data_IF_098327180756
#
_entry.id   IF_098327180756
#
_cell.length_a   1.000
_cell.length_b   1.000
_cell.length_c   1.000
_cell.angle_alpha   90.00
_cell.angle_beta   90.00
_cell.angle_gamma   90.00
#
_symmetry.space_group_name_H-M   'P 1'
#
loop_
_entity.id
_entity.type
_entity.pdbx_description
1 polymer ?
#
# COMPACT_ATOMS: atom_id res chain seq x y z
N UNK A 1 5.44 -8.63 -8.40
CA UNK A 1 4.86 -7.33 -7.79
C UNK A 1 5.05 -6.50 -9.42
N UNK A 2 3.99 -5.93 -9.45
CA UNK A 2 4.79 -5.19 -10.96
C UNK A 2 4.84 -4.15 -10.03
N UNK A 3 5.78 -3.79 -10.88
CA UNK A 3 6.38 -2.23 -10.01
C UNK A 3 6.20 -0.73 -10.85
N UNK A 4 5.84 -0.64 -9.95
CA UNK A 4 5.30 0.37 -10.35
C UNK A 4 6.45 1.74 -11.25
N UNK A 5 6.03 1.63 -12.32
CA UNK A 5 6.82 2.37 -13.61
C UNK A 5 6.95 3.89 -13.73
N UNK A 6 8.07 4.41 -12.53
CA UNK A 6 8.61 5.56 -12.19
C UNK A 6 8.70 6.54 -13.66
N UNK A 7 9.22 5.64 -14.35
CA UNK A 7 9.46 6.92 -16.02
C UNK A 7 8.57 7.18 -16.96
N UNK A 8 7.39 6.10 -16.37
CA UNK A 8 5.92 6.66 -17.06
C UNK A 8 5.11 7.62 -16.03
N UNK A 9 5.17 7.12 -15.16
CA UNK A 9 4.93 8.78 -14.18
C UNK A 9 5.42 10.30 -15.02
N UNK A 10 6.66 10.19 -14.70
CA UNK A 10 7.93 11.16 -15.39
C UNK A 10 7.47 11.60 -16.30
N UNK A 11 7.36 10.90 -17.12
CA UNK A 11 7.08 11.03 -18.53
C UNK A 11 5.67 11.82 -18.95
N UNK A 12 4.22 11.23 -18.17
CA UNK A 12 3.10 11.84 -17.93
C UNK A 12 3.26 13.37 -17.67
N UNK A 13 3.94 13.66 -16.46
CA UNK A 13 3.96 15.24 -16.26
C UNK A 13 4.44 15.76 -17.11
N UNK A 14 5.53 15.10 -17.83
CA UNK A 14 6.62 16.39 -18.51
C UNK A 14 5.22 16.49 -19.86
N UNK A 15 4.32 15.65 -20.37
CA UNK A 15 3.54 15.30 -21.36
C UNK A 15 2.62 16.88 -20.95
N UNK A 16 1.89 16.31 -19.52
CA UNK A 16 0.80 17.32 -19.31
C UNK A 16 1.92 18.99 -18.89
N UNK A 17 2.83 19.05 -19.17
CA UNK A 17 3.95 20.39 -18.73
C UNK A 17 3.36 21.39 -20.00
N UNK A 18 3.81 19.89 -21.13
CA UNK A 18 4.09 20.73 -23.00
C UNK A 18 2.37 20.88 -22.64
N UNK A 19 1.34 20.58 -22.55
CA UNK A 19 -0.25 20.74 -22.81
C UNK A 19 -0.40 22.38 -22.18
N UNK A 20 0.27 22.27 -20.80
CA UNK A 20 0.21 24.06 -20.37
C UNK A 20 0.78 24.59 -20.55
N UNK A 21 2.45 24.69 -21.25
CA UNK A 21 2.83 25.80 -22.00
C UNK A 21 2.10 26.09 -23.30
N UNK A 22 1.82 25.15 -23.96
CA UNK A 22 0.74 25.71 -24.97
C UNK A 22 -0.41 26.59 -24.89
N UNK A 23 -1.21 25.91 -23.92
CA UNK A 23 -1.91 26.98 -23.15
C UNK A 23 -1.89 28.07 -22.81
N UNK A 24 -0.91 28.47 -22.18
CA UNK A 24 0.25 29.55 -21.72
C UNK A 24 0.03 29.93 -20.21
N UNK A 25 -0.71 28.15 -19.52
CA UNK A 25 -1.41 27.85 -18.27
C UNK A 25 0.28 28.01 -17.10
N UNK A 26 -0.09 28.16 -16.32
CA UNK A 26 1.50 28.00 -14.74
C UNK A 26 2.22 26.37 -14.92
N UNK A 27 3.19 26.37 -15.23
CA UNK A 27 3.76 25.35 -15.40
C UNK A 27 3.73 24.28 -13.88
N UNK A 28 3.33 23.23 -14.08
CA UNK A 28 3.47 22.07 -12.55
C UNK A 28 4.94 22.40 -12.36
N UNK A 29 5.12 22.03 -10.67
CA UNK A 29 6.02 21.60 -9.91
C UNK A 29 6.61 20.33 -10.25
N UNK A 30 6.72 20.12 -11.28
CA UNK A 30 7.39 18.84 -11.37
C UNK A 30 8.44 17.06 -10.18
N UNK A 31 8.92 18.17 -9.37
CA UNK A 31 9.72 17.90 -8.36
C UNK A 31 8.16 17.38 -7.52
N UNK A 32 7.29 18.08 -6.86
CA UNK A 32 6.01 17.81 -6.11
C UNK A 32 5.00 16.90 -6.60
N UNK A 33 4.56 17.42 -7.90
CA UNK A 33 3.67 16.36 -8.57
C UNK A 33 4.38 14.91 -8.98
N UNK A 34 5.40 14.92 -9.08
CA UNK A 34 6.26 13.42 -8.94
C UNK A 34 6.71 12.51 -7.66
N UNK A 35 6.79 13.39 -6.80
CA UNK A 35 6.47 12.79 -5.16
C UNK A 35 5.64 12.62 -4.71
N UNK A 36 3.91 13.25 -5.28
CA UNK A 36 2.45 12.69 -4.91
C UNK A 36 2.21 11.90 -5.89
N UNK A 37 2.83 11.87 -7.13
CA UNK A 37 2.14 10.55 -8.05
C UNK A 37 2.60 9.00 -7.79
N UNK A 38 3.72 9.04 -7.06
CA UNK A 38 4.66 8.02 -6.95
C UNK A 38 3.71 7.81 -5.25
N UNK A 39 3.83 8.62 -4.67
CA UNK A 39 3.57 7.85 -3.07
C UNK A 39 1.75 7.25 -3.26
N UNK A 40 1.48 8.35 -4.25
CA UNK A 40 -0.47 7.59 -4.88
C UNK A 40 -0.21 6.08 -5.23
N UNK A 41 0.70 6.20 -6.17
CA UNK A 41 0.88 4.63 -6.88
C UNK A 41 1.04 3.67 -5.93
N UNK A 42 2.39 3.88 -4.52
CA UNK A 42 2.66 2.77 -4.10
C UNK A 42 1.40 2.62 -2.53
N UNK A 43 0.71 3.54 -2.66
CA UNK A 43 -0.43 3.36 -1.67
C UNK A 43 -1.52 2.77 -1.96
N UNK A 44 -2.10 2.73 -3.75
CA UNK A 44 -3.07 1.82 -4.39
C UNK A 44 -2.08 0.48 -4.51
N UNK A 45 -0.71 0.39 -4.68
CA UNK A 45 -0.10 -0.78 -4.65
C UNK A 45 -0.29 -1.82 -3.12
N UNK A 46 0.02 -1.03 -2.21
CA UNK A 46 -0.02 -1.29 -0.74
C UNK A 46 -1.73 -1.79 -0.62
N UNK A 47 -2.72 -1.22 -0.91
CA UNK A 47 -4.01 -1.41 -0.71
C UNK A 47 -4.34 -2.44 -1.25
N UNK A 48 -4.20 -2.94 -3.02
CA UNK A 48 -3.58 -3.89 -3.64
C UNK A 48 -3.56 -4.99 -2.91
N UNK A 49 -2.33 -5.37 -2.11
CA UNK A 49 -1.65 -6.55 -1.77
C UNK A 49 -2.53 -6.73 -0.80
N UNK A 50 -3.05 -5.40 0.49
CA UNK A 50 -3.90 -5.81 1.53
C UNK A 50 -5.23 -6.57 0.70
N UNK A 51 -5.84 -5.84 0.17
CA UNK A 51 -7.32 -6.48 -0.12
C UNK A 51 -6.80 -7.62 -0.72
N UNK A 52 -5.87 -8.07 -1.51
CA UNK A 52 -5.81 -9.89 -1.94
C UNK A 52 -5.75 -10.72 -0.99
N UNK A 53 -4.91 -10.53 -0.02
CA UNK A 53 -3.89 -11.51 0.74
C UNK A 53 -4.38 -11.34 2.27
N UNK A 54 -4.97 -10.03 2.78
CA UNK A 54 -5.62 -9.83 4.33
C UNK A 54 -6.58 -11.33 4.62
N UNK A 55 -7.23 -11.82 3.76
CA UNK A 55 -8.36 -12.77 4.34
C UNK A 55 -7.41 -14.14 4.54
N UNK A 56 -6.43 -14.14 4.07
CA UNK A 56 -5.65 -15.34 4.29
C UNK A 56 -5.00 -15.13 5.03
N UNK A 57 -4.11 -14.26 5.43
CA UNK A 57 -3.30 -13.95 6.42
C UNK A 57 -3.59 -13.68 7.83
N UNK A 58 -4.97 -12.73 7.57
CA UNK A 58 -5.83 -13.05 8.76
C UNK A 58 -6.29 -14.79 9.49
N UNK A 59 -6.39 -15.62 8.50
CA UNK A 59 -6.87 -16.68 8.85
C UNK A 59 -5.85 -17.72 9.44
N UNK A 60 -4.41 -17.30 9.02
CA UNK A 60 -3.55 -18.44 8.96
C UNK A 60 -3.40 -17.99 10.21
N UNK A 61 -2.90 -16.19 10.73
CA UNK A 61 -2.68 -15.66 12.43
C UNK A 61 -3.83 -16.15 13.24
N UNK A 62 -5.14 -16.16 12.74
CA UNK A 62 -6.51 -16.37 13.63
C UNK A 62 -6.07 -18.19 14.39
N UNK A 63 -5.30 -18.98 12.98
CA UNK A 63 -5.08 -20.62 13.58
C UNK A 63 -4.01 -21.20 14.46
N UNK A 64 -3.35 -20.54 13.92
CA UNK A 64 -2.14 -20.67 15.20
C UNK A 64 -1.99 -19.69 15.98
N UNK A 65 -2.84 -18.75 16.44
CA UNK A 65 -3.03 -18.15 18.02
C UNK A 65 -3.75 -18.83 18.70
N UNK A 66 -4.59 -19.40 17.91
CA UNK A 66 -5.97 -20.06 18.49
C UNK A 66 -5.49 -21.22 19.08
N UNK A 67 -4.33 -22.27 18.16
CA UNK A 67 -4.34 -23.34 18.51
C UNK A 67 -3.02 -23.64 20.00
N UNK A 68 -2.62 -22.04 20.11
CA UNK A 68 -1.49 -21.87 21.36
C UNK A 68 -2.08 -20.96 22.12
N UNK A 69 -2.85 -20.67 22.14
CA UNK A 69 -3.95 -19.50 23.33
C UNK A 69 -4.92 -19.53 23.63
N UNK A 70 -5.87 -20.54 22.89
CA UNK A 70 -7.33 -20.93 22.69
C UNK A 70 -8.02 -20.13 21.80
N UNK A 71 -9.40 -20.87 21.68
CA UNK A 71 -10.25 -20.43 21.07
C UNK A 71 -10.98 -19.05 20.95
N UNK A 72 -10.90 -18.49 22.04
CA UNK A 72 -11.14 -17.19 22.31
C UNK A 72 -10.13 -16.25 21.62
N UNK A 73 -9.08 -16.68 21.46
CA UNK A 73 -8.00 -15.27 21.01
C UNK A 73 -8.43 -14.71 19.68
N UNK A 74 -8.13 -12.94 20.46
CA UNK A 74 -8.55 -12.27 19.07
C UNK A 74 -10.25 -11.62 19.09
N UNK A 75 -10.90 -12.41 20.20
CA UNK A 75 -11.86 -11.46 20.44
C UNK A 75 -12.36 -10.64 21.41
N UNK A 76 -11.28 -10.84 22.21
CA UNK A 76 -11.20 -9.48 23.46
C UNK A 76 -10.21 -7.53 22.32
N UNK A 77 -10.32 -6.84 22.80
CA UNK A 77 -9.54 -5.82 22.26
C UNK A 77 -8.14 -5.76 22.53
N UNK A 78 -7.29 -6.45 23.22
CA UNK A 78 -5.78 -7.10 23.72
C UNK A 78 -5.47 -7.72 21.82
N UNK A 79 -6.51 -8.37 21.73
CA UNK A 79 -6.06 -9.46 20.69
C UNK A 79 -6.20 -9.14 19.53
N UNK A 80 -7.15 -8.28 19.61
CA UNK A 80 -7.24 -7.35 17.98
C UNK A 80 -6.33 -6.83 17.86
N UNK A 81 -6.10 -5.59 18.80
CA UNK A 81 -4.54 -5.10 18.51
C UNK A 81 -3.49 -6.13 18.03
N UNK A 82 -3.22 -7.02 18.93
CA UNK A 82 -2.28 -7.83 18.76
C UNK A 82 -2.41 -8.67 17.45
N UNK A 83 -3.63 -8.98 16.78
CA UNK A 83 -3.70 -9.35 15.50
C UNK A 83 -3.22 -8.29 14.13
N UNK A 84 -3.47 -7.17 14.46
CA UNK A 84 -3.47 -6.08 13.46
C UNK A 84 -2.13 -6.00 13.77
N UNK A 85 -0.95 -5.98 14.55
CA UNK A 85 0.41 -6.00 14.75
C UNK A 85 0.84 -6.96 13.72
N UNK A 86 0.44 -8.38 14.39
CA UNK A 86 1.18 -9.33 13.44
C UNK A 86 0.64 -9.36 11.84
N UNK A 87 -0.31 -9.08 11.27
CA UNK A 87 -0.85 -8.55 10.08
C UNK A 87 0.45 -7.81 9.79
N UNK A 88 0.52 -6.49 9.95
CA UNK A 88 1.09 -5.22 9.70
C UNK A 88 2.80 -5.80 9.40
N UNK A 89 3.33 -7.14 10.84
CA UNK A 89 4.60 -7.65 10.15
C UNK A 89 4.67 -8.92 9.21
N UNK A 90 4.04 -9.45 9.16
CA UNK A 90 3.44 -10.93 8.18
C UNK A 90 3.71 -9.94 7.22
N UNK A 91 3.34 -8.69 7.00
CA UNK A 91 2.78 -8.16 5.37
C UNK A 91 3.98 -7.26 4.70
N UNK A 92 4.76 -6.83 6.20
CA UNK A 92 5.92 -6.57 5.62
C UNK A 92 7.46 -7.35 5.41
N UNK A 93 7.36 -8.87 5.99
CA UNK A 93 8.22 -9.92 5.77
C UNK A 93 7.83 -10.29 4.64
N UNK A 94 6.41 -10.52 4.32
CA UNK A 94 6.10 -11.54 2.83
C UNK A 94 5.88 -10.53 2.05
N UNK A 95 5.43 -9.04 1.88
CA UNK A 95 5.22 -8.22 0.44
C UNK A 95 5.69 -6.76 0.47
N UNK A 96 6.91 -6.72 2.06
CA UNK A 96 8.04 -5.45 1.66
C UNK A 96 6.42 -4.17 1.91
N UNK A 97 5.62 -4.44 2.50
CA UNK A 97 4.49 -3.30 2.43
C UNK A 97 5.37 -2.03 3.94
#
# INVERSE_FOLDING_TARGET
MEQIDRAAIFLNLCLRNQVRREASLPLLDLKTEYSLAIAVAEAAQRRAIRQQYEPQVRAEILAEMRERYGPDWGNCWSGRLALGALMDKVFRERYGL
#
